data_IF_749505815596
#
_entry.id   IF_749505815596
#
_cell.length_a   1.000
_cell.length_b   1.000
_cell.length_c   1.000
_cell.angle_alpha   90.00
_cell.angle_beta   90.00
_cell.angle_gamma   90.00
#
_symmetry.space_group_name_H-M   'P 1'
#
loop_
_entity.id
_entity.type
_entity.pdbx_description
1 polymer ?
#
# COMPACT_ATOMS: atom_id res chain seq x y z
N UNK A 1 -5.68 19.24 0.49
CA UNK A 1 -5.63 20.65 0.92
C UNK A 1 -7.03 21.03 1.43
N UNK A 2 -6.98 21.46 2.73
CA UNK A 2 -8.43 21.84 3.29
C UNK A 2 -9.73 22.55 2.30
N UNK A 3 -11.04 22.33 2.32
CA UNK A 3 -11.88 22.70 1.46
C UNK A 3 -12.95 22.21 2.01
N UNK A 4 -14.35 23.26 1.73
CA UNK A 4 -15.13 22.64 2.43
C UNK A 4 -15.87 21.45 0.59
N UNK A 5 -15.38 20.83 0.14
CA UNK A 5 -14.99 19.90 -0.96
C UNK A 5 -13.95 18.78 -0.94
N UNK A 6 -13.53 19.24 0.15
CA UNK A 6 -12.38 18.13 0.63
C UNK A 6 -12.92 16.89 1.06
N UNK A 7 -12.43 15.84 1.27
CA UNK A 7 -12.55 14.41 1.53
C UNK A 7 -12.52 14.79 3.56
N UNK A 8 -13.12 13.99 3.76
CA UNK A 8 -13.65 14.42 5.16
C UNK A 8 -12.96 12.13 5.91
N UNK A 9 -12.90 12.54 7.30
CA UNK A 9 -12.31 11.06 7.81
C UNK A 9 -14.01 10.88 7.94
N UNK A 10 -14.48 9.05 7.68
CA UNK A 10 -15.53 8.64 7.13
C UNK A 10 -15.82 8.20 5.99
N UNK A 11 -15.51 8.89 5.28
CA UNK A 11 -15.80 9.40 3.72
C UNK A 11 -15.58 8.00 3.10
N UNK A 12 -16.09 6.75 2.47
CA UNK A 12 -15.81 5.71 1.90
C UNK A 12 -15.40 6.09 0.40
N UNK A 13 -14.40 5.57 -0.08
CA UNK A 13 -13.77 5.61 -1.43
C UNK A 13 -13.85 4.65 -1.77
N UNK A 14 -13.73 4.36 -2.92
CA UNK A 14 -14.00 3.10 -4.25
C UNK A 14 -12.66 3.54 -4.98
N UNK A 15 -11.81 2.58 -5.15
CA UNK A 15 -10.39 2.28 -5.88
C UNK A 15 -10.62 1.51 -6.72
N UNK A 16 -9.94 1.59 -8.14
CA UNK A 16 -10.05 1.31 -9.35
C UNK A 16 -9.83 -0.05 -9.84
N UNK A 17 -9.46 -0.48 -8.62
CA UNK A 17 -9.88 -2.05 -8.73
C UNK A 17 -11.09 -2.62 -7.99
N UNK A 18 -11.98 -2.10 -7.47
CA UNK A 18 -13.40 -1.70 -7.01
C UNK A 18 -13.74 -2.09 -5.76
N UNK A 19 -12.43 -2.06 -4.34
CA UNK A 19 -12.44 -1.99 -3.39
C UNK A 19 -12.61 -1.24 -2.64
N UNK A 20 -13.35 -0.82 -1.62
CA UNK A 20 -14.24 0.02 -0.90
C UNK A 20 -12.82 0.17 0.43
N UNK A 21 -12.91 1.40 0.55
CA UNK A 21 -11.87 2.27 1.71
C UNK A 21 -12.47 3.45 2.56
N UNK A 22 -12.49 2.52 3.50
CA UNK A 22 -12.85 3.63 4.47
C UNK A 22 -11.86 4.69 5.24
N UNK A 23 -12.17 5.95 5.08
CA UNK A 23 -11.00 6.85 5.40
C UNK A 23 -11.24 7.71 6.78
N UNK A 24 -10.48 6.83 7.59
CA UNK A 24 -10.83 7.15 8.91
C UNK A 24 -9.36 8.25 9.57
N UNK A 25 -8.44 8.68 8.41
CA UNK A 25 -7.56 10.03 9.12
C UNK A 25 -7.31 10.30 7.57
N UNK A 26 -7.63 11.62 7.76
CA UNK A 26 -7.18 12.05 5.91
C UNK A 26 -5.28 12.61 5.29
N UNK A 27 -5.01 12.40 6.71
CA UNK A 27 -3.20 12.63 6.48
C UNK A 27 -2.55 11.27 6.25
N UNK A 28 -3.37 10.64 6.22
CA UNK A 28 -2.78 9.16 5.25
C UNK A 28 -3.06 9.26 3.60
N UNK A 29 -3.47 10.30 3.19
CA UNK A 29 -3.89 9.99 1.75
C UNK A 29 -3.14 9.90 0.39
N UNK A 30 -1.90 9.50 0.79
CA UNK A 30 -0.96 9.17 -0.25
C UNK A 30 -0.69 8.16 -0.64
N UNK A 31 -0.96 6.90 0.38
CA UNK A 31 -1.44 5.67 -0.05
C UNK A 31 -2.74 5.47 -0.66
N UNK A 32 -3.51 6.05 -0.83
CA UNK A 32 -4.95 5.97 -1.42
C UNK A 32 -4.90 6.44 -2.86
N UNK A 33 -3.59 7.17 -2.87
CA UNK A 33 -3.29 8.28 -4.57
C UNK A 33 -2.82 6.90 -5.09
N UNK A 34 -1.37 6.18 -4.52
CA UNK A 34 -0.42 5.30 -4.48
C UNK A 34 -1.42 3.69 -4.56
N UNK A 35 -2.27 3.44 -4.18
CA UNK A 35 -3.23 2.47 -5.16
C UNK A 35 -4.05 2.65 -5.58
N UNK A 36 -4.36 3.50 -6.90
CA UNK A 36 -4.91 3.67 -8.08
C UNK A 36 -3.30 3.74 -8.68
N UNK A 37 -2.37 4.22 -8.16
CA UNK A 37 -1.32 4.15 -9.28
C UNK A 37 -0.76 2.89 -10.13
N UNK A 38 -0.63 2.23 -8.77
CA UNK A 38 -0.30 0.95 -8.17
C UNK A 38 -1.69 -0.25 -9.38
N UNK A 39 -2.70 0.18 -9.79
CA UNK A 39 -3.89 -0.76 -10.32
C UNK A 39 -3.59 -0.21 -11.55
N UNK A 40 -3.41 1.12 -11.85
CA UNK A 40 -3.42 1.56 -13.47
C UNK A 40 -1.67 1.26 -13.74
N UNK A 41 -0.74 0.68 -13.37
CA UNK A 41 0.41 0.23 -13.62
C UNK A 41 0.13 -1.68 -13.80
N UNK A 42 -0.25 -1.85 -12.73
CA UNK A 42 -1.18 -2.88 -12.94
C UNK A 42 -1.45 -3.60 -14.44
N UNK A 43 -2.60 -2.72 -14.85
CA UNK A 43 -3.41 -2.61 -16.53
C UNK A 43 -2.05 -2.22 -17.43
N UNK A 44 -1.53 -1.68 -17.02
CA UNK A 44 -0.12 -1.13 -18.16
C UNK A 44 1.07 -2.46 -18.44
N UNK A 45 0.70 -3.28 -17.85
CA UNK A 45 1.99 -4.53 -17.69
C UNK A 45 3.31 -4.04 -17.26
N UNK A 46 3.65 -2.83 -16.52
CA UNK A 46 4.42 -2.20 -16.19
C UNK A 46 4.92 -3.15 -14.96
N UNK A 47 5.33 -4.16 -14.84
CA UNK A 47 5.97 -4.75 -13.38
C UNK A 47 7.17 -5.49 -13.67
N UNK A 48 7.88 -5.25 -12.80
CA UNK A 48 9.57 -5.81 -12.49
C UNK A 48 9.16 -6.80 -10.92
N UNK A 49 9.17 -7.95 -11.77
CA UNK A 49 9.08 -9.16 -10.67
C UNK A 49 10.47 -9.04 -9.87
N UNK A 50 10.15 -9.77 -8.56
CA UNK A 50 11.05 -10.85 -8.06
C UNK A 50 11.78 -10.16 -7.22
N UNK A 51 12.29 -11.30 -6.25
CA UNK A 51 13.67 -10.96 -5.13
C UNK A 51 14.80 -10.57 -6.09
N UNK A 52 14.87 -10.78 -7.08
CA UNK A 52 15.96 -10.15 -8.07
C UNK A 52 16.11 -8.61 -7.83
N UNK A 53 14.84 -7.87 -8.21
CA UNK A 53 14.54 -6.64 -7.81
C UNK A 53 15.51 -5.97 -6.43
N UNK A 54 15.07 -6.85 -5.00
CA UNK A 54 15.30 -6.53 -4.32
C UNK A 54 16.84 -6.51 -4.22
N UNK A 55 17.72 -7.91 -4.81
CA UNK A 55 18.84 -7.20 -4.83
C UNK A 55 19.48 -6.28 -5.79
N UNK A 56 18.66 -6.08 -7.01
CA UNK A 56 19.38 -4.91 -7.80
C UNK A 56 19.11 -3.41 -7.41
N UNK A 57 18.57 -3.53 -6.50
CA UNK A 57 17.83 -2.38 -5.26
C UNK A 57 18.93 -1.98 -4.01
N UNK A 58 19.47 -3.65 -3.87
CA UNK A 58 20.94 -3.45 -2.50
C UNK A 58 22.15 -3.47 -3.70
N UNK A 59 22.60 -3.43 -4.96
CA UNK A 59 23.68 -3.17 -5.72
C UNK A 59 23.67 -1.90 -5.88
N UNK A 60 22.62 -1.21 -6.17
CA UNK A 60 21.93 0.01 -6.67
C UNK A 60 22.36 0.99 -5.59
N UNK A 61 21.89 0.81 -4.40
CA UNK A 61 22.20 1.35 -3.07
C UNK A 61 23.49 1.20 -2.56
N UNK A 62 24.19 -0.10 -2.81
CA UNK A 62 25.97 -0.07 -2.80
C UNK A 62 26.22 1.00 -3.46
N UNK A 63 26.31 1.10 -4.77
CA UNK A 63 26.60 1.61 -5.96
C UNK A 63 26.42 2.75 -5.54
N UNK A 64 25.06 3.38 -4.97
CA UNK A 64 24.82 4.90 -5.00
C UNK A 64 25.18 5.65 -2.96
N UNK A 65 25.71 4.52 -2.62
CA UNK A 65 25.58 4.60 -0.95
C UNK A 65 24.79 5.03 -0.32
N UNK A 66 23.34 4.75 -0.79
CA UNK A 66 22.19 4.93 -0.09
C UNK A 66 21.47 3.73 0.74
N UNK A 67 22.08 3.30 2.49
CA UNK A 67 21.69 2.68 3.69
C UNK A 67 20.32 2.66 2.86
N UNK A 68 19.73 1.07 2.89
CA UNK A 68 18.17 0.38 2.96
C UNK A 68 18.14 -0.81 4.07
N UNK A 69 17.03 -0.55 4.41
CA UNK A 69 16.89 -2.14 5.15
C UNK A 69 15.03 -2.51 4.64
N UNK A 70 15.04 -3.98 4.77
CA UNK A 70 13.76 -5.02 4.20
C UNK A 70 13.19 -4.87 5.73
N UNK A 71 12.01 -4.67 5.71
CA UNK A 71 11.14 -4.78 6.64
C UNK A 71 10.10 -6.13 6.30
N UNK A 72 9.91 -6.96 7.43
CA UNK A 72 8.61 -7.95 7.31
C UNK A 72 7.77 -7.40 6.92
N UNK A 73 6.97 -7.98 6.20
CA UNK A 73 5.55 -7.77 5.98
C UNK A 73 4.59 -8.70 6.82
N UNK A 74 4.69 -8.31 7.99
CA UNK A 74 3.84 -9.45 8.94
C UNK A 74 2.41 -9.05 9.03
N UNK A 75 1.66 -10.41 8.50
CA UNK A 75 -0.12 -10.16 8.51
C UNK A 75 -0.18 -10.26 9.61
N UNK A 76 -0.37 -10.59 11.14
CA UNK A 76 -0.73 -10.39 12.00
C UNK A 76 -1.41 -8.42 12.37
N UNK A 77 -1.05 -7.70 11.73
CA UNK A 77 -1.00 -6.59 11.77
C UNK A 77 -2.36 -6.04 10.52
N UNK A 78 -2.98 -6.91 9.75
CA UNK A 78 -3.83 -6.81 9.06
C UNK A 78 -5.29 -6.69 9.92
N UNK A 79 -5.15 -7.33 10.88
CA UNK A 79 -6.41 -7.24 11.45
C UNK A 79 -6.45 -6.28 12.23
N UNK A 80 -5.98 -4.68 12.26
CA UNK A 80 -5.64 -3.68 12.40
C UNK A 80 -6.32 -2.95 11.40
N UNK A 81 -6.35 -3.05 10.49
CA UNK A 81 -6.62 -2.61 8.77
C UNK A 81 -8.46 -2.92 8.15
N UNK A 82 -8.86 -3.79 9.08
CA UNK A 82 -10.43 -4.32 9.10
C UNK A 82 -11.62 -3.09 9.31
N UNK A 83 -12.43 -2.41 8.91
CA UNK A 83 -13.01 -1.24 9.03
C UNK A 83 -14.60 -2.35 9.30
N UNK A 84 -16.01 -1.65 9.60
CA UNK A 84 -17.32 -2.24 10.15
C UNK A 84 -18.17 -1.82 8.49
N UNK A 85 -17.18 -1.02 8.00
CA UNK A 85 -18.53 -0.57 7.30
C UNK A 85 -17.94 -0.61 5.29
N UNK A 86 -16.40 -0.84 5.24
CA UNK A 86 -16.24 -0.79 4.40
C UNK A 86 -14.94 -2.00 3.85
N UNK A 87 -14.70 -2.49 2.41
CA UNK A 87 -13.29 -3.67 2.82
C UNK A 87 -12.30 -3.25 3.73
N UNK A 88 -12.14 -2.20 4.16
CA UNK A 88 -10.82 -1.70 4.61
C UNK A 88 -10.62 -0.63 5.26
N UNK A 89 -9.89 0.24 6.24
CA UNK A 89 -9.40 1.58 6.24
C UNK A 89 -8.71 1.75 5.92
N UNK A 90 -7.63 3.23 5.67
CA UNK A 90 -6.72 3.48 5.36
C UNK A 90 -5.26 3.80 6.26
N UNK A 91 -5.79 4.03 7.37
CA UNK A 91 -4.56 3.63 8.89
C UNK A 91 -5.49 2.56 9.78
N UNK A 92 -4.20 1.88 9.94
CA UNK A 92 -4.42 0.86 10.97
C UNK A 92 -3.75 1.47 12.56
N UNK A 93 -3.24 0.61 13.42
CA UNK A 93 -3.32 1.19 14.84
C UNK A 93 -1.34 2.34 14.98
N UNK A 94 -1.64 2.48 16.15
CA UNK A 94 -0.40 3.50 15.81
C UNK A 94 1.53 2.98 15.76
N UNK A 95 1.27 1.22 16.24
CA UNK A 95 2.33 0.86 15.91
C UNK A 95 2.51 0.13 14.44
N UNK A 96 3.68 -0.07 13.99
CA UNK A 96 3.66 -0.88 12.71
C UNK A 96 2.97 0.13 11.58
N UNK A 97 3.26 1.04 11.78
CA UNK A 97 2.25 2.21 10.71
C UNK A 97 2.95 1.93 8.87
N UNK A 98 4.27 1.83 9.27
CA UNK A 98 4.79 1.44 7.98
C UNK A 98 4.58 0.05 7.12
N UNK A 99 4.79 -0.90 8.32
CA UNK A 99 3.84 -2.38 7.84
C UNK A 99 2.28 -2.70 7.11
N UNK A 100 1.56 -1.17 8.09
CA UNK A 100 0.23 -1.22 7.77
C UNK A 100 -0.17 -0.73 6.37
N UNK A 101 1.25 0.15 5.93
CA UNK A 101 1.14 0.78 4.58
C UNK A 101 1.06 0.16 3.78
N UNK A 102 2.52 -0.74 3.73
CA UNK A 102 2.85 -2.03 3.25
C UNK A 102 1.24 -3.07 2.74
N UNK A 103 1.28 -3.29 3.60
CA UNK A 103 0.05 -4.26 3.72
C UNK A 103 -1.13 -3.70 2.73
N UNK A 104 -1.35 -2.79 3.18
CA UNK A 104 -2.76 -1.78 2.56
C UNK A 104 -2.43 -1.71 1.05
N UNK A 105 -0.96 -1.34 0.11
CA UNK A 105 -0.86 -1.59 -0.80
C UNK A 105 -0.66 -3.06 -1.43
N UNK A 106 -0.56 -3.92 -0.62
CA UNK A 106 -0.10 -5.48 -1.48
C UNK A 106 -1.89 -5.61 -1.58
N UNK A 107 -2.66 -5.02 -1.51
CA UNK A 107 -4.32 -5.09 -1.65
C UNK A 107 -4.52 -4.99 -3.53
N UNK A 108 -3.34 -4.13 -3.33
CA UNK A 108 -4.25 -3.41 -4.83
C UNK A 108 -2.78 -3.61 -6.30
N UNK A 109 -1.91 -4.54 -5.56
CA UNK A 109 -1.08 -5.35 -6.83
C UNK A 109 -1.95 -6.47 -7.27
N UNK A 110 -2.06 -7.13 -8.83
CA UNK A 110 -2.46 -8.26 -8.71
C UNK A 110 -1.89 -9.66 -8.04
N UNK A 111 -2.49 -10.64 -7.72
CA UNK A 111 -1.74 -11.96 -7.82
C UNK A 111 -1.26 -12.79 -8.56
N UNK A 112 -0.99 -11.97 -9.57
CA UNK A 112 -0.31 -12.81 -10.76
C UNK A 112 1.42 -12.15 -10.72
N UNK A 113 1.34 -11.08 -9.86
CA UNK A 113 2.81 -10.45 -9.58
C UNK A 113 3.24 -11.06 -8.04
N UNK A 114 2.45 -11.91 -7.59
CA UNK A 114 2.24 -12.39 -5.85
C UNK A 114 3.49 -13.84 -6.49
N UNK A 115 4.81 -13.60 -6.55
CA UNK A 115 5.89 -14.82 -6.13
C UNK A 115 5.88 -15.71 -4.66
N UNK A 116 5.60 -16.75 -4.65
CA UNK A 116 5.68 -17.72 -3.66
C UNK A 116 6.69 -16.97 -2.36
N UNK A 117 6.30 -16.39 -1.25
CA UNK A 117 6.94 -16.34 0.05
C UNK A 117 7.59 -17.69 0.54
N UNK A 118 8.90 -18.31 -0.08
CA UNK A 118 9.63 -19.41 0.66
C UNK A 118 10.85 -18.98 1.29
#
# INVERSE_FOLDING_TARGET
MISGKGMRPGDIVTASNGKTIEVNNTDAEGRLTLADALVYACNQGVFIPNDDLAKELFQASEASGEKFWRMPLEESYWESMKSGVADMVNTGGRQGGAINAALFLKQFVDEKVKVDAR
#
